data_IF_892139100303
#
_entry.id   IF_892139100303
#
_cell.length_a   1.000
_cell.length_b   1.000
_cell.length_c   1.000
_cell.angle_alpha   90.00
_cell.angle_beta   90.00
_cell.angle_gamma   90.00
#
_symmetry.space_group_name_H-M   'P 1'
#
loop_
_entity.id
_entity.type
_entity.pdbx_description
1 polymer ?
#
# COMPACT_ATOMS: atom_id res chain seq x y z
N UNK A 1 -20.98 -4.73 -29.68
CA UNK A 1 -19.91 -3.71 -29.99
C UNK A 1 -20.04 -2.24 -28.58
N UNK A 2 -19.31 -2.78 -27.66
CA UNK A 2 -19.06 -1.52 -26.78
C UNK A 2 -18.09 -2.13 -26.34
N UNK A 3 -17.12 -1.17 -26.36
CA UNK A 3 -15.00 -1.43 -26.39
C UNK A 3 -15.03 -1.74 -24.70
N UNK A 4 -14.44 -2.96 -25.11
CA UNK A 4 -13.30 -3.71 -23.92
C UNK A 4 -12.07 -2.66 -23.45
N UNK A 5 -12.18 -2.40 -22.33
CA UNK A 5 -10.83 -2.17 -21.68
C UNK A 5 -10.24 -0.54 -21.71
N UNK A 6 -10.63 0.12 -21.26
CA UNK A 6 -9.53 1.44 -21.08
C UNK A 6 -8.52 1.28 -20.64
N UNK A 7 -7.57 1.58 -20.65
CA UNK A 7 -5.84 2.04 -20.09
C UNK A 7 -5.54 1.57 -19.15
N UNK A 8 -4.43 0.55 -19.94
CA UNK A 8 -3.15 -0.05 -18.97
C UNK A 8 -2.41 1.01 -19.30
N UNK A 9 -2.51 1.96 -17.91
CA UNK A 9 -1.11 3.39 -17.27
C UNK A 9 -1.64 2.83 -16.08
N UNK A 10 -1.00 2.89 -15.04
CA UNK A 10 0.75 3.73 -14.54
C UNK A 10 1.92 2.67 -14.03
N UNK A 11 2.84 2.63 -14.65
CA UNK A 11 4.21 3.26 -14.38
C UNK A 11 4.84 3.48 -13.02
N UNK A 12 5.19 2.39 -12.32
CA UNK A 12 6.10 1.63 -11.51
C UNK A 12 6.91 3.61 -11.12
N UNK A 13 6.33 4.04 -9.76
CA UNK A 13 6.70 4.89 -9.04
C UNK A 13 7.57 4.23 -7.71
N UNK A 14 8.79 3.29 -7.61
CA UNK A 14 9.47 3.42 -6.46
C UNK A 14 9.12 4.67 -5.19
N UNK A 15 8.02 4.64 -4.73
CA UNK A 15 7.93 5.56 -3.22
C UNK A 15 8.68 4.70 -2.75
N UNK A 16 9.82 5.17 -2.02
CA UNK A 16 10.60 4.74 -0.66
C UNK A 16 10.03 4.73 0.63
N UNK A 17 8.90 4.50 0.64
CA UNK A 17 7.98 4.62 1.81
C UNK A 17 8.98 4.62 3.05
N UNK A 18 9.16 5.43 3.91
CA UNK A 18 9.62 5.89 5.24
C UNK A 18 7.95 5.64 6.22
N UNK A 19 7.61 4.58 6.89
CA UNK A 19 6.07 4.40 7.73
C UNK A 19 6.44 5.35 8.87
N UNK A 20 5.47 5.92 9.18
CA UNK A 20 5.23 6.80 10.34
C UNK A 20 4.03 6.06 11.13
N UNK A 21 4.40 4.87 11.84
CA UNK A 21 3.39 4.42 12.42
C UNK A 21 2.71 4.97 14.26
N UNK A 22 1.59 5.20 13.99
CA UNK A 22 0.97 5.78 15.24
C UNK A 22 -0.15 4.64 15.79
N UNK A 23 0.70 3.81 16.98
CA UNK A 23 0.05 3.12 18.06
C UNK A 23 -1.31 2.51 18.25
N UNK A 24 -1.04 0.96 18.06
CA UNK A 24 -2.29 0.30 19.06
C UNK A 24 -2.03 -1.39 18.40
N UNK A 25 -0.80 -2.18 18.63
CA UNK A 25 -0.79 -3.97 18.96
C UNK A 25 -0.32 -3.92 16.87
N UNK A 26 1.19 -3.45 16.96
CA UNK A 26 2.40 -3.89 16.05
C UNK A 26 1.31 -3.89 13.93
N UNK A 27 0.19 -2.42 14.18
CA UNK A 27 0.37 -2.00 13.02
C UNK A 27 0.90 -0.94 12.47
N UNK A 28 1.67 -0.52 10.98
CA UNK A 28 2.09 0.63 10.86
C UNK A 28 1.35 0.91 9.28
N UNK A 29 1.23 2.42 9.03
CA UNK A 29 1.03 2.98 7.71
C UNK A 29 2.58 2.72 6.88
N UNK A 30 2.60 2.37 5.92
CA UNK A 30 3.61 2.35 4.90
C UNK A 30 2.93 3.75 4.09
N UNK A 31 3.92 4.59 3.89
CA UNK A 31 3.93 5.79 3.33
C UNK A 31 4.02 5.53 1.78
N UNK A 32 2.39 6.01 0.95
CA UNK A 32 2.45 5.15 -0.17
C UNK A 32 1.04 5.72 -0.63
N UNK A 33 0.68 6.53 -1.70
CA UNK A 33 -1.00 6.61 -2.06
C UNK A 33 -1.41 5.64 -3.54
N UNK A 34 -2.27 4.99 -3.26
CA UNK A 34 -2.73 4.22 -4.49
C UNK A 34 -3.93 5.30 -4.86
N UNK A 35 -4.35 5.11 -6.20
CA UNK A 35 -5.43 5.20 -6.82
C UNK A 35 -6.31 4.77 -6.95
N UNK A 36 -6.37 3.25 -6.66
CA UNK A 36 -7.53 1.89 -6.91
C UNK A 36 -6.23 0.96 -5.20
N UNK A 37 -7.40 0.14 -4.79
CA UNK A 37 -7.39 -1.09 -4.56
C UNK A 37 -6.52 -1.96 -4.78
N UNK A 38 -6.64 -2.21 -5.89
CA UNK A 38 -5.48 -3.60 -7.03
C UNK A 38 -4.59 -2.59 -7.09
N UNK A 39 -4.35 -1.61 -6.95
CA UNK A 39 -2.35 -0.87 -7.13
C UNK A 39 -2.12 -1.31 -5.76
N UNK A 40 -2.55 -0.70 -4.76
CA UNK A 40 -2.09 -1.01 -3.38
C UNK A 40 -1.83 -3.01 -3.16
N UNK A 41 -3.02 -3.50 -3.38
CA UNK A 41 -2.68 -5.33 -3.20
C UNK A 41 -1.93 -5.87 -3.98
N UNK A 42 -1.33 -4.97 -5.35
CA UNK A 42 -0.25 -5.10 -5.84
C UNK A 42 0.99 -4.96 -5.78
N UNK A 43 0.92 -4.16 -4.28
CA UNK A 43 2.21 -3.36 -4.36
C UNK A 43 2.20 -3.75 -2.88
N UNK A 44 1.37 -3.97 -2.13
CA UNK A 44 1.61 -4.60 -0.46
C UNK A 44 2.08 -5.91 -0.30
N UNK A 45 2.14 -6.78 -0.88
CA UNK A 45 3.14 -7.92 -1.14
C UNK A 45 4.44 -7.57 -1.28
N UNK A 46 5.20 -6.85 -1.89
CA UNK A 46 6.51 -6.08 -2.05
C UNK A 46 6.75 -4.87 -1.30
N UNK A 47 6.24 -4.50 0.07
CA UNK A 47 7.06 -3.66 0.43
C UNK A 47 7.63 -4.56 1.82
N UNK A 48 8.90 -3.54 1.16
CA UNK A 48 10.32 -3.84 3.03
C UNK A 48 10.31 -2.67 3.17
N UNK A 49 10.30 -2.82 4.83
CA UNK A 49 11.06 -2.27 5.65
C UNK A 49 12.05 -2.04 6.16
N UNK A 50 12.92 -0.66 5.91
CA UNK A 50 14.33 -0.44 6.40
C UNK A 50 14.56 -1.40 7.76
N UNK A 51 13.34 -1.13 8.46
CA UNK A 51 13.40 -1.65 10.23
C UNK A 51 12.58 -2.61 10.31
N UNK A 52 12.78 -3.60 11.12
CA UNK A 52 11.93 -4.57 11.82
C UNK A 52 10.61 -4.70 10.88
N UNK A 53 11.48 -5.44 9.45
CA UNK A 53 10.35 -6.11 8.68
C UNK A 53 9.73 -7.06 9.18
N UNK A 54 10.72 -8.56 9.70
CA UNK A 54 10.49 -9.20 10.21
C UNK A 54 9.55 -9.52 11.19
N UNK A 55 8.76 -8.22 11.42
CA UNK A 55 7.98 -8.31 12.75
C UNK A 55 6.58 -7.93 12.19
N UNK A 56 6.11 -7.86 10.63
CA UNK A 56 4.94 -8.00 9.89
C UNK A 56 4.77 -8.60 9.36
N UNK A 57 4.03 -9.57 9.52
CA UNK A 57 3.19 -10.91 8.94
C UNK A 57 2.09 -10.51 7.72
N UNK A 58 1.30 -9.42 7.58
CA UNK A 58 -0.04 -9.39 7.06
C UNK A 58 0.04 -8.20 6.56
N UNK A 59 -0.16 -7.78 5.68
CA UNK A 59 -0.81 -6.45 5.20
C UNK A 59 -2.73 -6.40 5.08
N UNK A 60 -2.45 -4.90 4.87
CA UNK A 60 -3.94 -4.64 4.44
C UNK A 60 -3.98 -3.19 3.74
N UNK A 61 -4.95 -3.24 2.87
CA UNK A 61 -5.19 -2.12 2.00
C UNK A 61 -6.46 -1.10 2.32
N UNK A 62 -6.45 -0.23 3.09
CA UNK A 62 -7.51 1.14 3.34
C UNK A 62 -7.39 1.75 2.60
N UNK A 63 -8.55 2.35 2.70
CA UNK A 63 -8.94 3.48 2.10
C UNK A 63 -8.77 4.98 3.42
N UNK A 64 -7.92 5.69 2.70
CA UNK A 64 -7.38 6.82 3.27
C UNK A 64 -8.38 8.05 3.29
N UNK A 65 -9.20 9.17 4.29
CA UNK A 65 -9.90 10.20 3.98
C UNK A 65 -8.86 10.96 3.13
N UNK A 66 -8.64 10.73 2.63
CA UNK A 66 -7.61 11.59 1.58
C UNK A 66 -7.89 11.56 0.20
N UNK A 67 -8.78 10.33 0.15
CA UNK A 67 -9.17 9.48 -1.53
C UNK A 67 -8.49 8.52 -1.53
N UNK A 68 -7.15 8.09 -1.35
CA UNK A 68 -6.03 7.63 -1.72
C UNK A 68 -6.12 6.25 -0.62
N UNK A 69 -5.55 4.61 -1.01
CA UNK A 69 -5.01 3.97 -0.78
C UNK A 69 -4.39 3.27 -0.01
N UNK A 70 -3.71 3.21 0.87
CA UNK A 70 -2.50 3.16 1.53
C UNK A 70 -2.20 1.75 2.34
N UNK A 71 -1.47 1.45 2.27
CA UNK A 71 -1.01 -0.29 3.10
C UNK A 71 -0.49 -0.24 4.31
N UNK A 72 -0.83 -0.89 5.05
CA UNK A 72 -0.87 -1.28 6.50
C UNK A 72 -0.49 -2.57 6.53
N UNK A 73 0.68 -2.72 7.46
CA UNK A 73 1.65 -3.97 7.82
C UNK A 73 1.32 -3.71 9.06
N UNK A 74 1.02 -5.26 9.49
CA UNK A 74 -0.10 -6.07 11.06
C UNK A 74 1.01 -7.11 11.16
N UNK A 75 1.53 -7.12 12.66
CA UNK A 75 1.82 -8.03 13.06
C UNK A 75 0.69 -9.15 13.91
#
# INVERSE_FOLDING_TARGET
MKLACAAGLLALAGLLTTGVGVAGADEIEVEGNYSSQAGCEADAPHVELMHNDNLYTHWDCRLGSDGFWHVWLLN
#
